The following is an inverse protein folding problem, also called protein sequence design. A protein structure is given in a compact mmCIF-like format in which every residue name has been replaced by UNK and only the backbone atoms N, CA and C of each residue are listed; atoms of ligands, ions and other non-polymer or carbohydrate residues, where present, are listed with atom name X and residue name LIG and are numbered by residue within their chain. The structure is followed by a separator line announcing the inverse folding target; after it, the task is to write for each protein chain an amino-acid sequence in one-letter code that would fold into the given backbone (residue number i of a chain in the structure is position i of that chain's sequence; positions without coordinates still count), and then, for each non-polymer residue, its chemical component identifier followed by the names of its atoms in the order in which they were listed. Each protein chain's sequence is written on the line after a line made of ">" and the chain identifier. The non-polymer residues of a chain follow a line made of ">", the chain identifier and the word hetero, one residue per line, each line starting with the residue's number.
data_IF_903564828910
#
_entry.id   IF_903564828910
#
_cell.length_a   1.000
_cell.length_b   1.000
_cell.length_c   1.000
_cell.angle_alpha   90.00
_cell.angle_beta   90.00
_cell.angle_gamma   90.00
#
_symmetry.space_group_name_H-M   'P 1'
#
loop_
_entity.id
_entity.type
_entity.pdbx_description
1 polymer ?
#
# COMPACT_ATOMS: atom_id res chain seq x y z
N UNK A 1 56.21 -17.11 -51.30
CA UNK A 1 54.73 -16.99 -51.85
C UNK A 1 54.17 -15.47 -50.63
N UNK A 2 54.34 -14.39 -51.09
CA UNK A 2 54.02 -13.37 -50.15
C UNK A 2 52.48 -13.11 -50.42
N UNK A 3 51.49 -13.50 -49.78
CA UNK A 3 50.04 -13.05 -49.65
C UNK A 3 49.56 -11.69 -49.32
N UNK A 4 49.52 -11.05 -50.18
CA UNK A 4 49.16 -9.42 -50.15
C UNK A 4 48.33 -9.35 -49.38
N UNK A 5 48.48 -8.56 -48.81
CA UNK A 5 46.98 -7.68 -47.42
C UNK A 5 45.65 -7.53 -48.54
N UNK A 6 44.53 -8.03 -48.04
CA UNK A 6 44.01 -7.76 -48.67
C UNK A 6 42.98 -6.25 -48.40
N UNK A 7 42.84 -5.38 -49.44
CA UNK A 7 42.48 -4.06 -49.11
C UNK A 7 40.75 -3.95 -49.13
N UNK A 8 40.29 -4.07 -47.75
CA UNK A 8 38.84 -3.94 -47.65
C UNK A 8 38.52 -2.41 -48.20
N UNK A 9 37.49 -2.73 -49.41
CA UNK A 9 36.74 -1.69 -49.36
C UNK A 9 35.71 -0.87 -48.48
N UNK A 10 36.01 0.18 -47.92
CA UNK A 10 35.29 0.91 -47.33
C UNK A 10 33.27 0.91 -48.18
N UNK A 11 32.21 0.69 -47.43
CA UNK A 11 31.31 0.71 -48.33
C UNK A 11 30.82 1.99 -48.49
N UNK A 12 30.00 2.71 -49.37
CA UNK A 12 29.82 3.71 -49.61
C UNK A 12 28.85 4.33 -48.74
N UNK A 13 28.90 6.04 -48.14
CA UNK A 13 28.35 6.60 -46.97
C UNK A 13 27.17 6.82 -47.07
N UNK A 14 25.66 6.45 -46.85
CA UNK A 14 24.63 6.87 -46.80
C UNK A 14 24.28 8.54 -47.08
N UNK A 15 24.49 9.08 -47.97
CA UNK A 15 24.44 11.02 -47.66
C UNK A 15 23.09 11.17 -47.25
N UNK A 16 21.68 10.03 -47.03
CA UNK A 16 20.54 10.82 -46.03
C UNK A 16 20.25 10.27 -45.10
N UNK A 17 21.13 9.44 -44.33
CA UNK A 17 21.46 9.51 -43.10
C UNK A 17 22.63 10.30 -42.08
N UNK A 18 23.27 10.62 -42.97
CA UNK A 18 24.37 11.74 -42.39
C UNK A 18 23.95 12.92 -41.65
N UNK A 19 24.58 12.78 -40.50
CA UNK A 19 24.36 14.03 -39.23
C UNK A 19 25.60 15.14 -39.57
N UNK A 20 24.63 16.07 -39.71
CA UNK A 20 25.38 17.39 -40.09
C UNK A 20 25.17 18.02 -38.84
N UNK A 21 26.71 18.32 -38.37
CA UNK A 21 26.71 19.28 -37.13
C UNK A 21 27.08 20.58 -37.56
N UNK A 22 25.84 21.70 -37.29
CA UNK A 22 25.26 22.97 -37.79
C UNK A 22 25.92 23.82 -36.36
N UNK A 23 26.45 24.88 -36.19
CA UNK A 23 26.51 25.44 -34.74
C UNK A 23 25.69 26.41 -35.42
N UNK A 24 24.82 26.60 -34.49
CA UNK A 24 23.45 27.54 -34.63
C UNK A 24 23.69 27.58 -33.54
N UNK A 25 23.99 29.75 -33.42
CA UNK A 25 24.64 30.50 -32.37
C UNK A 25 23.30 31.00 -31.26
N UNK A 26 21.87 30.76 -31.92
CA UNK A 26 20.89 31.23 -30.83
C UNK A 26 20.96 29.79 -30.20
N UNK A 27 20.79 27.95 -30.36
CA UNK A 27 21.15 27.35 -29.55
C UNK A 27 22.11 27.06 -28.62
N UNK A 28 23.01 27.94 -29.23
CA UNK A 28 24.73 28.09 -27.96
C UNK A 28 24.16 29.10 -27.66
N UNK A 29 23.48 30.21 -27.33
CA UNK A 29 23.12 31.54 -26.73
C UNK A 29 21.55 31.20 -25.64
N UNK A 30 21.15 29.97 -25.81
CA UNK A 30 19.93 29.24 -24.87
C UNK A 30 20.58 28.01 -24.39
N UNK A 31 21.92 27.56 -25.16
CA UNK A 31 22.79 26.33 -24.40
C UNK A 31 23.51 27.22 -22.88
N UNK A 32 24.02 28.41 -23.08
CA UNK A 32 25.03 28.72 -22.40
C UNK A 32 24.03 29.98 -21.15
N UNK A 33 22.97 30.19 -21.77
CA UNK A 33 22.39 31.40 -20.56
C UNK A 33 21.33 30.94 -19.93
N UNK A 34 20.51 29.35 -20.58
CA UNK A 34 19.33 28.49 -20.29
C UNK A 34 19.82 27.39 -18.91
N UNK A 35 20.74 27.74 -18.20
CA UNK A 35 20.92 27.46 -17.22
C UNK A 35 19.22 26.93 -15.69
N UNK A 36 19.43 28.18 -15.56
CA UNK A 36 17.55 27.99 -14.79
C UNK A 36 16.89 27.37 -15.38
N UNK A 37 16.48 27.55 -16.88
CA UNK A 37 15.65 26.75 -17.20
C UNK A 37 15.79 25.73 -17.15
N UNK A 38 16.98 24.86 -17.08
CA UNK A 38 17.45 23.42 -17.37
C UNK A 38 16.92 22.97 -15.64
N UNK A 39 17.48 23.85 -14.71
CA UNK A 39 17.59 23.61 -13.12
C UNK A 39 16.15 23.40 -12.94
N UNK A 40 15.09 24.04 -13.70
CA UNK A 40 13.62 24.43 -13.31
C UNK A 40 12.98 22.58 -13.95
N UNK A 41 13.23 22.75 -15.33
CA UNK A 41 12.63 21.35 -15.80
C UNK A 41 13.28 20.10 -15.14
N UNK A 42 14.41 20.44 -14.83
CA UNK A 42 14.81 19.28 -13.82
C UNK A 42 13.82 19.09 -12.47
N UNK A 43 13.94 20.19 -12.02
CA UNK A 43 13.06 20.25 -10.88
C UNK A 43 11.21 19.87 -10.95
N UNK A 44 11.11 20.23 -12.11
CA UNK A 44 9.82 19.92 -12.30
C UNK A 44 9.42 18.22 -13.14
N UNK A 45 10.61 18.07 -14.07
CA UNK A 45 10.64 16.41 -14.24
C UNK A 45 10.56 15.66 -12.86
N UNK A 46 11.26 15.63 -11.67
CA UNK A 46 11.51 15.04 -10.37
C UNK A 46 9.82 15.54 -10.10
N UNK A 47 9.24 16.30 -10.26
CA UNK A 47 8.02 16.52 -9.41
C UNK A 47 6.99 15.10 -10.03
N UNK A 48 7.08 15.46 -11.45
CA UNK A 48 5.74 14.78 -12.45
C UNK A 48 6.32 13.26 -12.04
N UNK A 49 7.29 12.30 -12.05
CA UNK A 49 8.16 11.85 -11.88
C UNK A 49 7.67 11.15 -9.89
N UNK A 50 7.54 11.71 -9.52
CA UNK A 50 7.54 11.44 -8.24
C UNK A 50 5.51 11.47 -7.99
N UNK A 51 5.07 11.95 -8.98
CA UNK A 51 3.64 11.80 -8.75
C UNK A 51 3.37 10.91 -9.36
N UNK A 52 3.53 10.44 -10.50
CA UNK A 52 3.57 8.86 -11.54
C UNK A 52 3.68 7.46 -10.39
N UNK A 53 5.10 7.96 -9.99
CA UNK A 53 5.04 6.63 -8.83
C UNK A 53 4.31 6.62 -8.00
N UNK A 54 3.58 7.98 -7.01
CA UNK A 54 2.39 8.17 -6.34
C UNK A 54 1.23 7.38 -6.49
N UNK A 55 0.92 7.45 -8.78
CA UNK A 55 -0.11 7.15 -9.02
C UNK A 55 -0.31 5.28 -9.08
N UNK A 56 0.83 4.96 -9.44
CA UNK A 56 1.15 3.75 -9.68
C UNK A 56 0.63 2.68 -8.20
N UNK A 57 2.00 3.15 -7.54
CA UNK A 57 1.35 2.76 -6.10
C UNK A 57 -0.28 2.73 -5.17
N UNK A 58 -0.43 3.56 -5.67
CA UNK A 58 -2.25 4.14 -5.53
C UNK A 58 -2.51 2.84 -5.87
N UNK A 59 -2.59 2.99 -7.73
CA UNK A 59 -3.11 1.58 -8.54
C UNK A 59 -3.18 0.87 -8.07
N UNK A 60 -2.04 0.08 -7.69
CA UNK A 60 -1.06 -1.35 -6.85
C UNK A 60 -2.23 -1.60 -5.57
N UNK A 61 -1.99 -0.89 -4.94
CA UNK A 61 -2.68 -1.27 -3.64
C UNK A 61 -4.02 -0.97 -3.46
N UNK A 62 -4.93 -0.71 -4.47
CA UNK A 62 -6.20 -0.48 -5.05
C UNK A 62 -6.22 -2.05 -5.17
N UNK A 63 -5.50 -2.22 -6.73
CA UNK A 63 -5.61 -3.90 -7.00
C UNK A 63 -5.85 -4.61 -6.10
N UNK A 64 -4.67 -5.04 -5.40
CA UNK A 64 -4.35 -5.76 -4.08
C UNK A 64 -5.57 -5.92 -3.16
N UNK A 65 -5.85 -4.55 -2.97
CA UNK A 65 -6.99 -4.06 -2.06
C UNK A 65 -8.21 -5.34 -2.68
N UNK A 66 -8.52 -5.21 -3.78
CA UNK A 66 -9.52 -5.90 -4.25
C UNK A 66 -9.54 -7.39 -4.21
N UNK A 67 -8.17 -7.67 -4.98
CA UNK A 67 -7.81 -9.18 -5.29
C UNK A 67 -7.93 -9.75 -3.52
N UNK A 68 -7.65 -8.86 -3.10
CA UNK A 68 -7.82 -9.82 -1.72
C UNK A 68 -9.26 -9.93 -0.79
N UNK A 69 -9.51 -8.58 -0.99
CA UNK A 69 -11.46 -8.69 -0.95
C UNK A 69 -12.27 -9.91 -1.57
N UNK A 70 -12.15 -9.61 -2.49
CA UNK A 70 -12.61 -11.02 -3.89
C UNK A 70 -12.32 -12.29 -3.44
N UNK A 71 -10.85 -12.67 -3.11
CA UNK A 71 -10.34 -13.78 -2.31
C UNK A 71 -11.29 -14.09 -1.16
N UNK A 72 -11.40 -13.19 0.04
CA UNK A 72 -11.88 -13.51 1.05
C UNK A 72 -13.34 -13.84 1.08
N UNK A 73 -14.12 -12.94 0.33
CA UNK A 73 -15.27 -13.05 -0.11
C UNK A 73 -15.72 -14.62 -1.34
N UNK A 74 -14.87 -15.07 -1.94
CA UNK A 74 -14.91 -16.28 -2.86
C UNK A 74 -14.75 -17.45 -1.74
N UNK A 75 -13.91 -17.66 -0.65
CA UNK A 75 -13.91 -18.23 0.16
C UNK A 75 -14.67 -18.40 1.74
N UNK A 76 -15.55 -17.52 1.17
CA UNK A 76 -17.03 -17.38 2.32
C UNK A 76 -17.94 -18.12 0.95
N UNK A 77 -17.86 -18.66 0.16
CA UNK A 77 -18.99 -19.52 -0.77
C UNK A 77 -19.31 -20.63 0.09
N UNK A 78 -20.57 -20.85 -0.20
CA UNK A 78 -20.90 -22.21 0.30
C UNK A 78 -20.31 -23.61 -0.85
N UNK A 79 -19.70 -24.34 -0.49
CA UNK A 79 -19.44 -25.61 -1.35
C UNK A 79 -20.54 -26.59 -1.55
N UNK A 80 -21.31 -26.09 -2.47
CA UNK A 80 -22.03 -27.17 -2.92
C UNK A 80 -21.88 -28.48 -2.22
N UNK A 81 -21.01 -29.58 -2.31
CA UNK A 81 -21.05 -30.58 -1.92
C UNK A 81 -20.79 -30.98 -0.48
N UNK A 82 -20.11 -29.69 0.32
CA UNK A 82 -20.50 -29.05 1.61
C UNK A 82 -21.71 -28.58 2.00
N UNK A 83 -22.53 -28.36 1.17
CA UNK A 83 -23.69 -28.00 1.78
C UNK A 83 -25.07 -29.41 1.35
N UNK A 84 -24.69 -29.94 0.86
CA UNK A 84 -25.02 -31.32 0.73
C UNK A 84 -25.26 -32.62 1.79
N UNK A 85 -24.11 -32.42 2.52
CA UNK A 85 -23.36 -33.27 3.26
C UNK A 85 -23.82 -32.40 4.94
N UNK A 86 -24.12 -31.32 4.97
CA UNK A 86 -24.60 -30.75 5.91
C UNK A 86 -26.54 -30.41 5.82
N UNK A 87 -26.80 -30.45 5.29
CA UNK A 87 -28.43 -30.34 4.51
C UNK A 87 -28.84 -31.81 5.47
N UNK A 88 -29.63 -31.13 6.18
CA UNK A 88 -30.11 -32.27 7.13
C UNK A 88 -31.09 -33.73 6.63
N UNK A 89 -30.19 -34.77 5.88
CA UNK A 89 -31.41 -35.95 5.11
C UNK A 89 -32.30 -37.04 6.21
N UNK A 90 -33.44 -36.09 6.41
CA UNK A 90 -34.43 -36.87 7.03
C UNK A 90 -35.14 -37.47 6.06
N UNK A 91 -35.31 -39.10 6.14
CA UNK A 91 -35.35 -39.82 6.16
C UNK A 91 -37.21 -40.35 6.29
N UNK A 92 -38.03 -40.27 5.73
CA UNK A 92 -39.00 -39.90 5.98
C UNK A 92 -39.69 -41.69 5.83
N UNK A 93 -39.96 -42.30 6.52
CA UNK A 93 -40.88 -43.16 6.94
C UNK A 93 -41.93 -43.16 7.02
N UNK A 94 -43.11 -44.47 6.89
CA UNK A 94 -44.76 -44.21 7.10
C UNK A 94 -45.24 -43.87 7.83
N UNK A 95 -44.64 -44.27 9.11
CA UNK A 95 -44.98 -44.13 10.47
C UNK A 95 -43.84 -43.29 11.47
N UNK A 96 -42.76 -42.68 11.04
CA UNK A 96 -41.61 -42.25 11.67
C UNK A 96 -40.77 -41.42 10.74
N UNK A 97 -39.95 -40.47 10.93
CA UNK A 97 -39.12 -39.38 10.28
C UNK A 97 -37.23 -39.92 11.14
N UNK A 98 -36.74 -40.39 10.60
CA UNK A 98 -35.52 -40.58 11.03
C UNK A 98 -34.08 -39.07 10.25
N UNK A 99 -33.68 -38.77 11.32
CA UNK A 99 -32.42 -37.97 10.59
C UNK A 99 -30.79 -38.09 11.34
N UNK A 100 -30.18 -38.64 10.09
CA UNK A 100 -28.78 -39.22 11.27
C UNK A 100 -27.77 -37.67 11.24
N UNK A 101 -27.47 -37.37 12.17
CA UNK A 101 -26.67 -36.25 12.64
C UNK A 101 -25.76 -36.36 13.40
N UNK A 102 -24.48 -35.41 13.21
CA UNK A 102 -23.49 -36.40 13.58
C UNK A 102 -23.60 -35.01 15.02
N UNK A 103 -23.59 -35.99 16.27
CA UNK A 103 -23.46 -34.79 17.43
C UNK A 103 -22.05 -34.74 18.15
N UNK A 104 -21.32 -33.47 18.02
CA UNK A 104 -20.52 -33.22 18.14
C UNK A 104 -20.44 -32.52 19.87
N UNK A 105 -19.58 -33.25 20.84
CA UNK A 105 -19.52 -33.31 22.03
C UNK A 105 -19.84 -31.95 22.81
N UNK A 106 -19.35 -30.74 22.37
CA UNK A 106 -19.80 -29.31 22.62
C UNK A 106 -21.46 -29.06 22.56
N UNK A 107 -22.09 -29.62 21.49
CA UNK A 107 -23.61 -29.43 21.25
C UNK A 107 -24.56 -30.16 21.94
N UNK A 108 -23.59 -31.64 22.29
CA UNK A 108 -24.14 -32.27 23.83
C UNK A 108 -24.27 -31.50 25.23
N UNK A 109 -23.15 -31.14 25.06
CA UNK A 109 -23.22 -30.39 26.72
C UNK A 109 -23.44 -29.08 26.76
N UNK A 110 -24.29 -28.29 25.89
CA UNK A 110 -25.28 -27.37 26.20
C UNK A 110 -26.72 -28.03 26.22
N UNK A 111 -27.08 -29.05 25.74
CA UNK A 111 -28.62 -29.42 25.55
C UNK A 111 -28.60 -30.54 26.77
N UNK A 112 -27.90 -31.06 27.54
CA UNK A 112 -27.62 -32.16 28.33
C UNK A 112 -26.81 -31.68 29.62
N UNK A 113 -27.51 -32.02 30.89
CA UNK A 113 -26.61 -31.83 31.45
C UNK A 113 -25.15 -32.47 32.36
N UNK A 114 -24.91 -33.18 31.36
CA UNK A 114 -23.56 -33.68 31.57
C UNK A 114 -22.53 -32.85 31.63
N UNK A 115 -21.56 -33.53 32.92
CA UNK A 115 -20.10 -33.04 32.85
C UNK A 115 -19.56 -33.02 31.72
N UNK A 116 -19.12 -31.80 31.17
CA UNK A 116 -18.62 -31.67 29.33
C UNK A 116 -16.90 -32.05 29.89
N UNK A 117 -16.47 -31.66 28.76
CA UNK A 117 -15.15 -32.00 28.53
C UNK A 117 -13.91 -31.58 29.54
N UNK A 118 -13.49 -32.17 30.21
CA UNK A 118 -12.60 -31.74 30.82
C UNK A 118 -11.47 -30.78 30.43
N UNK A 119 -11.31 -29.40 30.72
CA UNK A 119 -10.66 -28.72 30.00
C UNK A 119 -10.14 -28.55 31.78
N UNK A 120 -8.51 -28.27 31.73
CA UNK A 120 -7.42 -27.92 32.91
C UNK A 120 -7.47 -25.98 32.36
N UNK A 121 -8.27 -25.59 33.47
CA UNK A 121 -7.97 -24.54 33.75
C UNK A 121 -6.46 -23.74 33.85
N UNK A 122 -5.61 -22.89 33.06
CA UNK A 122 -4.30 -22.49 33.26
C UNK A 122 -4.99 -21.48 34.27
N UNK A 123 -4.20 -20.94 35.45
CA UNK A 123 -4.69 -20.00 35.89
C UNK A 123 -3.02 -18.73 35.07
N UNK A 124 -3.72 -17.99 34.16
CA UNK A 124 -3.83 -17.04 33.64
C UNK A 124 -2.87 -15.64 34.83
N UNK A 125 -1.74 -16.15 35.12
CA UNK A 125 -0.72 -15.17 35.99
C UNK A 125 -1.29 -13.81 35.09
N UNK A 126 -1.69 -12.95 35.56
CA UNK A 126 -2.55 -11.33 35.16
C UNK A 126 -0.81 -10.71 35.58
N UNK A 127 -0.60 -11.08 34.75
CA UNK A 127 0.59 -10.08 34.07
C UNK A 127 0.28 -8.76 33.50
N UNK A 128 0.23 -8.14 34.17
CA UNK A 128 0.07 -6.06 33.64
C UNK A 128 1.16 -6.42 32.55
N UNK A 129 0.50 -6.92 31.65
CA UNK A 129 1.77 -6.44 30.26
C UNK A 129 1.04 -5.38 29.34
N UNK A 130 1.30 -3.96 29.70
CA UNK A 130 0.56 -2.70 28.93
C UNK A 130 1.91 -2.97 27.28
N UNK A 131 1.36 -4.68 26.48
CA UNK A 131 1.25 -4.39 25.32
C UNK A 131 0.77 -3.26 24.55
N UNK A 132 1.89 -1.98 24.09
CA UNK A 132 2.21 -1.17 23.16
C UNK A 132 1.99 -2.34 21.51
N UNK A 133 0.84 -1.84 21.30
CA UNK A 133 -0.18 -2.46 20.27
C UNK A 133 0.92 -2.47 18.79
N UNK A 134 2.36 -2.83 19.14
CA UNK A 134 2.72 -3.28 17.41
C UNK A 134 1.77 -4.16 17.07
N UNK A 135 1.26 -4.04 16.11
CA UNK A 135 0.15 -4.44 15.64
C UNK A 135 1.40 -5.63 14.29
N UNK A 136 1.12 -7.01 15.06
CA UNK A 136 1.77 -8.02 14.60
C UNK A 136 1.50 -7.75 12.49
N UNK A 137 2.97 -8.13 12.43
CA UNK A 137 3.07 -8.77 10.87
C UNK A 137 2.30 -9.92 10.10
N UNK A 138 0.92 -10.51 11.12
CA UNK A 138 0.25 -11.10 10.51
C UNK A 138 -0.82 -11.09 9.51
N UNK A 139 -0.55 -11.52 8.73
CA UNK A 139 -1.39 -11.13 7.17
C UNK A 139 -2.78 -12.03 8.42
N UNK A 140 -4.11 -11.23 7.51
CA UNK A 140 -5.30 -11.30 8.06
C UNK A 140 -5.56 -12.86 8.03
N UNK A 141 -5.46 -13.41 9.51
CA UNK A 141 -5.80 -14.33 10.09
C UNK A 141 -6.93 -15.02 9.42
N UNK A 142 -6.85 -15.40 8.64
CA UNK A 142 -8.49 -16.88 8.41
C UNK A 142 -9.06 -17.37 9.19
N UNK A 143 -9.78 -16.87 10.47
CA UNK A 143 -10.29 -17.05 11.21
C UNK A 143 -10.74 -16.04 12.28
N UNK A 144 -10.78 -14.67 12.16
CA UNK A 144 -11.20 -13.66 12.63
C UNK A 144 -13.04 -13.38 12.15
N UNK A 145 -13.57 -13.78 12.64
CA UNK A 145 -15.28 -13.47 12.05
C UNK A 145 -15.45 -11.90 12.02
N UNK A 146 -15.22 -11.63 11.13
CA UNK A 146 -15.84 -10.27 11.03
C UNK A 146 -17.75 -10.21 10.88
N UNK A 147 -18.35 -9.69 12.19
CA UNK A 147 -19.66 -10.20 11.89
C UNK A 147 -20.35 -9.60 10.76
N UNK A 148 -19.92 -8.22 10.32
CA UNK A 148 -20.49 -7.73 9.22
C UNK A 148 -19.97 -7.75 7.81
N UNK A 149 -20.20 -7.68 6.48
CA UNK A 149 -19.25 -7.49 5.40
C UNK A 149 -18.92 -5.93 5.33
N UNK A 150 -19.53 -5.06 6.31
CA UNK A 150 -18.99 -4.05 6.53
C UNK A 150 -17.29 -3.46 7.11
N UNK A 151 -17.48 -4.40 7.78
CA UNK A 151 -16.41 -4.15 9.17
C UNK A 151 -15.42 -4.81 8.45
N UNK A 152 -15.28 -5.80 7.72
CA UNK A 152 -14.18 -6.41 6.60
C UNK A 152 -13.69 -5.43 5.49
N UNK A 153 -15.13 -4.57 4.94
CA UNK A 153 -14.43 -3.47 4.11
C UNK A 153 -13.73 -2.46 4.66
N UNK A 154 -13.64 -2.21 6.20
CA UNK A 154 -12.99 -1.53 6.80
C UNK A 154 -11.69 -1.62 7.08
N UNK A 155 -11.49 -3.06 7.31
CA UNK A 155 -10.16 -3.77 7.78
C UNK A 155 -9.27 -3.71 7.04
N UNK A 156 -9.82 -4.40 5.51
CA UNK A 156 -9.04 -3.93 4.38
C UNK A 156 -8.64 -3.02 3.59
N UNK A 157 -9.55 -1.46 4.05
CA UNK A 157 -9.49 -0.15 3.99
C UNK A 157 -8.52 0.39 4.37
N UNK A 158 -8.31 -0.27 6.16
CA UNK A 158 -7.04 0.10 7.10
C UNK A 158 -5.53 -0.02 6.30
N UNK A 159 -5.56 -1.72 6.01
CA UNK A 159 -4.60 -2.40 5.73
C UNK A 159 -4.03 -1.36 4.18
N UNK A 160 -5.26 -1.38 3.46
CA UNK A 160 -4.66 -0.27 1.92
C UNK A 160 -3.71 1.17 2.97
N UNK A 161 -4.62 1.30 3.60
CA UNK A 161 -4.00 3.08 3.92
C UNK A 161 -2.58 2.75 4.90
N UNK A 162 -2.53 1.45 5.93
CA UNK A 162 -1.24 1.19 6.03
C UNK A 162 -0.36 1.16 4.96
N UNK A 163 -0.36 1.01 4.06
CA UNK A 163 0.90 0.03 2.95
C UNK A 163 0.64 1.17 2.05
N UNK A 164 0.10 2.20 2.08
CA UNK A 164 0.13 3.19 1.32
C UNK A 164 1.09 4.22 2.10
N UNK A 165 1.12 4.62 2.84
CA UNK A 165 1.76 5.29 4.29
C UNK A 165 3.48 4.28 4.38
N UNK A 166 3.33 3.15 4.31
CA UNK A 166 4.55 2.27 4.14
C UNK A 166 5.71 2.65 3.13
N UNK A 167 4.86 2.68 1.86
CA UNK A 167 5.19 3.26 0.54
C UNK A 167 6.70 3.99 0.22
N UNK A 168 7.56 4.25 -0.46
CA UNK A 168 8.90 4.84 -0.19
C UNK A 168 8.73 6.51 -1.05
N UNK A 169 7.51 5.84 -2.02
CA UNK A 169 7.05 7.49 -2.79
C UNK A 169 6.23 7.87 -1.65
N UNK A 170 5.51 7.74 -0.59
CA UNK A 170 5.05 8.51 0.34
C UNK A 170 5.39 9.13 1.18
N UNK A 171 6.60 7.96 1.68
CA UNK A 171 7.45 8.74 2.76
C UNK A 171 8.31 10.14 2.11
N UNK A 172 8.48 9.75 1.01
CA UNK A 172 9.69 10.94 0.08
C UNK A 172 8.64 12.24 -0.13
N UNK A 173 7.45 12.05 -0.43
CA UNK A 173 6.43 13.24 -0.19
C UNK A 173 6.55 13.95 0.49
N UNK A 174 6.10 12.58 1.65
CA UNK A 174 5.98 13.35 3.01
C UNK A 174 7.15 14.42 3.67
N UNK A 175 8.46 13.64 3.73
CA UNK A 175 9.70 14.11 3.88
C UNK A 175 9.83 15.72 3.30
N UNK A 176 9.26 15.90 1.82
CA UNK A 176 9.31 16.86 0.86
C UNK A 176 8.23 18.25 1.53
N UNK A 177 6.99 17.37 1.89
CA UNK A 177 5.93 18.23 2.40
C UNK A 177 6.71 19.05 3.85
N UNK A 178 6.71 18.00 4.37
CA UNK A 178 7.97 18.44 6.25
C UNK A 178 8.71 19.57 6.28
N UNK A 179 9.92 19.22 5.03
CA UNK A 179 10.38 20.43 4.69
C UNK A 179 10.24 22.08 4.53
N UNK A 180 9.22 21.61 3.53
CA UNK A 180 8.13 22.51 3.21
C UNK A 180 7.57 23.23 4.15
N UNK A 181 7.04 22.74 5.33
CA UNK A 181 6.29 23.18 6.50
C UNK A 181 7.04 24.00 7.25
N UNK A 182 8.21 23.25 7.84
CA UNK A 182 9.37 23.63 8.59
C UNK A 182 10.11 25.06 7.89
N UNK A 183 10.50 25.34 6.76
CA UNK A 183 10.72 26.36 6.19
C UNK A 183 9.82 27.63 6.25
N UNK A 184 8.31 27.33 5.75
CA UNK A 184 7.13 27.68 6.48
C UNK A 184 6.94 28.60 7.46
N UNK A 185 7.28 27.74 8.64
CA UNK A 185 6.87 28.16 10.06
C UNK A 185 8.19 28.76 10.47
N UNK A 186 9.45 28.75 10.14
CA UNK A 186 10.61 29.62 10.49
C UNK A 186 10.86 31.00 10.03
N UNK A 187 9.99 30.78 8.32
CA UNK A 187 9.88 32.52 7.88
C UNK A 187 8.66 32.83 8.61
N UNK A 188 7.44 32.39 8.85
CA UNK A 188 6.48 32.90 10.20
C UNK A 188 6.89 33.32 11.42
N UNK A 189 8.30 32.70 12.17
CA UNK A 189 8.54 33.18 13.36
C UNK A 189 9.34 34.40 13.35
N UNK A 190 10.02 34.13 12.10
CA UNK A 190 11.22 35.58 11.53
C UNK A 190 10.10 36.65 11.87
N UNK A 191 8.95 36.77 11.03
CA UNK A 191 7.91 38.02 10.80
C UNK A 191 7.39 38.00 11.76
N UNK A 192 7.24 37.10 12.64
CA UNK A 192 6.10 37.41 14.58
C UNK A 192 8.00 38.22 14.97
N UNK A 193 8.69 37.80 15.06
CA UNK A 193 10.00 38.30 16.00
C UNK A 193 10.66 39.85 15.52
N UNK A 194 10.29 40.00 14.05
CA UNK A 194 10.83 41.48 13.68
C UNK A 194 9.09 41.95 14.34
N UNK A 195 7.93 41.68 14.14
CA UNK A 195 6.99 42.82 14.07
C UNK A 195 7.06 42.96 15.80
N UNK A 196 7.29 42.22 17.11
CA UNK A 196 7.48 42.33 18.00
C UNK A 196 8.70 43.27 18.18
N UNK A 197 9.91 43.18 17.49
CA UNK A 197 10.70 44.44 17.63
C UNK A 197 10.36 45.73 17.56
N UNK A 198 9.42 45.69 16.37
CA UNK A 198 9.04 47.24 16.63
C UNK A 198 8.18 47.52 17.13
N UNK A 199 7.22 46.65 17.78
CA UNK A 199 5.97 46.93 18.81
C UNK A 199 6.90 47.27 20.03
N UNK A 200 7.61 46.99 20.27
CA UNK A 200 8.90 47.40 21.12
C UNK A 200 9.54 48.59 21.16
N UNK A 201 10.00 49.02 19.98
CA UNK A 201 10.56 50.43 19.81
C UNK A 201 9.25 51.24 19.81
N UNK A 202 8.44 51.44 19.47
CA UNK A 202 7.28 52.11 19.40
C UNK A 202 6.75 52.24 20.82
N UNK A 203 6.77 51.65 21.98
CA UNK A 203 6.22 51.79 23.58
C UNK A 203 7.52 52.15 24.35
N UNK A 204 8.99 52.29 23.34
CA UNK A 204 9.82 52.99 24.38
C UNK A 204 9.93 54.01 24.14
N UNK A 205 9.27 54.94 23.07
CA UNK A 205 8.89 56.37 23.01
C UNK A 205 8.25 57.19 23.81
#
# INVERSE_FOLDING_TARGET
>A
MDKGKKIHRHKPINRKTKLNIVFDENARRDFLTGFHKRKVARQVKAQEELKEKLKEERKRIKQEARDAYKKMVVSYRPIPELEDLLAEKSVDFENHSVSVLELSAAALEQKSNWIGSNKVQYEEQASEEEGNNEVDESDPTIGMDFKTGKELKKAVKKKATQEVKKSKAFQLQDKIQQRKQKKKASKQKEKRFKARLKRNKVKGQ
#
